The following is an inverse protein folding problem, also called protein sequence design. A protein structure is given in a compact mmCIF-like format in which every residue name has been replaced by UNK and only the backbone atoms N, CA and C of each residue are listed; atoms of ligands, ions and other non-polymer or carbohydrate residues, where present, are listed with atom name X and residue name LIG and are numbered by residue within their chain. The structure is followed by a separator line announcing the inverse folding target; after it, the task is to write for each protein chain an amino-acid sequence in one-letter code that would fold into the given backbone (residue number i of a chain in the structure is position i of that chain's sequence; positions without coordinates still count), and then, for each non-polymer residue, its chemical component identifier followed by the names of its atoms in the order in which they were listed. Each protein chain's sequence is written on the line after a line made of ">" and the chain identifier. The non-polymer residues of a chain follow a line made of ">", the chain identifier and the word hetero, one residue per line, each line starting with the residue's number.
data_IF_377410390079
#
_entry.id   IF_377410390079
#
_cell.length_a   1.000
_cell.length_b   1.000
_cell.length_c   1.000
_cell.angle_alpha   90.00
_cell.angle_beta   90.00
_cell.angle_gamma   90.00
#
_symmetry.space_group_name_H-M   'P 1'
#
loop_
_entity.id
_entity.type
_entity.pdbx_description
1 polymer ?
#
# COMPACT_ATOMS: atom_id res chain seq x y z
N UNK A 1 -33.40 86.33 14.66
CA UNK A 1 -33.60 84.95 14.76
C UNK A 1 -33.96 84.15 13.81
N UNK A 2 -32.97 83.36 13.10
CA UNK A 2 -32.92 82.57 12.20
C UNK A 2 -32.94 81.12 12.52
N UNK A 3 -33.94 80.72 11.78
CA UNK A 3 -34.25 79.02 11.94
C UNK A 3 -32.66 78.51 11.08
N UNK A 4 -32.45 77.27 11.44
CA UNK A 4 -31.34 76.54 10.81
C UNK A 4 -32.44 75.74 9.45
N UNK A 5 -32.04 75.67 8.61
CA UNK A 5 -32.56 74.59 6.86
C UNK A 5 -32.13 73.12 7.43
N UNK A 6 -32.56 72.04 6.92
CA UNK A 6 -31.95 70.79 7.19
C UNK A 6 -31.81 70.23 6.07
N UNK A 7 -30.08 70.13 6.23
CA UNK A 7 -29.39 69.26 5.07
C UNK A 7 -28.92 68.09 5.05
N UNK A 8 -29.39 67.74 4.47
CA UNK A 8 -29.62 66.11 3.76
C UNK A 8 -28.50 64.81 4.07
N UNK A 9 -28.96 63.92 4.46
CA UNK A 9 -28.14 62.45 4.72
C UNK A 9 -27.28 62.41 3.55
N UNK A 10 -26.65 62.48 3.05
CA UNK A 10 -25.89 62.52 1.39
C UNK A 10 -25.53 60.00 1.53
N UNK A 11 -26.80 59.41 1.32
CA UNK A 11 -25.89 57.97 1.21
C UNK A 11 -24.77 57.99 0.14
N UNK A 12 -24.24 57.77 0.77
CA UNK A 12 -23.09 56.97 0.00
C UNK A 12 -23.34 55.49 -0.81
N UNK A 13 -22.97 55.36 -2.14
CA UNK A 13 -23.21 54.37 -2.82
C UNK A 13 -22.78 53.28 -2.41
N UNK A 14 -22.73 52.18 -1.72
CA UNK A 14 -21.99 50.69 -1.38
C UNK A 14 -21.59 50.78 -2.74
N UNK A 15 -19.48 50.23 -2.43
CA UNK A 15 -19.13 49.21 -3.69
C UNK A 15 -19.36 48.07 -3.50
N UNK A 16 -19.96 47.68 -4.63
CA UNK A 16 -20.36 45.51 -4.56
C UNK A 16 -19.26 44.89 -4.86
N UNK A 17 -17.64 45.50 -5.20
CA UNK A 17 -17.03 44.73 -5.86
C UNK A 17 -15.87 43.80 -4.90
N UNK A 18 -15.89 44.29 -3.76
CA UNK A 18 -15.46 43.60 -2.39
C UNK A 18 -15.88 42.10 -2.23
N UNK A 19 -17.05 41.77 -2.85
CA UNK A 19 -17.38 40.44 -2.36
C UNK A 19 -16.98 39.43 -3.28
N UNK A 20 -16.91 39.52 -4.58
CA UNK A 20 -16.61 38.55 -5.61
C UNK A 20 -15.09 38.35 -6.10
N UNK A 21 -14.08 39.56 -5.19
CA UNK A 21 -13.01 39.17 -5.36
C UNK A 21 -12.33 37.95 -4.39
N UNK A 22 -12.76 38.18 -3.05
CA UNK A 22 -12.79 37.45 -1.77
C UNK A 22 -13.05 36.08 -1.89
N UNK A 23 -14.28 35.49 -3.03
CA UNK A 23 -14.97 34.47 -3.28
C UNK A 23 -13.91 33.77 -3.95
N UNK A 24 -13.56 34.29 -4.97
CA UNK A 24 -12.58 33.40 -6.28
C UNK A 24 -10.93 33.38 -5.26
N UNK A 25 -10.55 34.10 -4.75
CA UNK A 25 -9.63 33.62 -3.61
C UNK A 25 -9.74 32.62 -2.73
N UNK A 26 -10.91 32.48 -2.50
CA UNK A 26 -11.08 31.47 -1.28
C UNK A 26 -11.54 29.94 -2.11
N UNK A 27 -11.91 29.93 -3.49
CA UNK A 27 -12.24 29.26 -4.15
C UNK A 27 -10.87 28.43 -4.30
N UNK A 28 -9.79 29.41 -5.51
CA UNK A 28 -8.55 29.00 -5.56
C UNK A 28 -7.92 28.09 -4.76
N UNK A 29 -7.62 28.85 -2.92
CA UNK A 29 -7.26 28.11 -2.06
C UNK A 29 -7.72 26.79 -1.57
N UNK A 30 -8.75 26.55 -2.07
CA UNK A 30 -9.47 25.45 -1.88
C UNK A 30 -9.12 24.24 -2.94
N UNK A 31 -9.36 24.85 -4.03
CA UNK A 31 -8.69 23.55 -5.04
C UNK A 31 -7.33 23.39 -5.20
N UNK A 32 -6.44 24.04 -4.87
CA UNK A 32 -4.75 23.94 -4.47
C UNK A 32 -4.88 23.15 -3.42
N UNK A 33 -5.60 23.19 -2.32
CA UNK A 33 -5.58 22.32 -0.92
C UNK A 33 -5.93 21.33 -1.80
N UNK A 34 -6.73 20.95 -2.37
CA UNK A 34 -7.50 19.61 -2.69
C UNK A 34 -6.57 18.96 -3.51
N UNK A 35 -5.13 19.79 -4.43
CA UNK A 35 -4.58 19.31 -5.39
C UNK A 35 -3.16 18.88 -4.54
N UNK A 36 -3.07 19.38 -3.38
CA UNK A 36 -2.04 19.33 -3.03
C UNK A 36 -1.97 18.09 -2.15
N UNK A 37 -3.42 17.43 -1.70
CA UNK A 37 -3.84 16.68 -0.57
C UNK A 37 -3.66 15.62 -1.53
N UNK A 38 -3.88 15.18 -2.10
CA UNK A 38 -4.00 14.31 -3.52
C UNK A 38 -2.12 14.21 -3.74
N UNK A 39 -2.32 15.20 -4.64
CA UNK A 39 -0.56 14.97 -5.53
C UNK A 39 0.44 14.64 -4.31
N UNK A 40 0.60 15.87 -2.91
CA UNK A 40 1.89 15.10 -1.96
C UNK A 40 1.99 13.68 -1.27
N UNK A 41 0.02 12.73 -1.14
CA UNK A 41 0.51 11.36 -0.73
C UNK A 41 0.88 10.21 -2.31
N UNK A 42 0.28 10.89 -3.00
CA UNK A 42 1.05 9.83 -4.67
C UNK A 42 2.26 10.09 -4.85
N UNK A 43 2.66 11.37 -4.39
CA UNK A 43 4.39 11.50 -4.77
C UNK A 43 5.30 10.63 -4.01
N UNK A 44 4.98 10.78 -2.62
CA UNK A 44 5.48 9.87 -1.58
C UNK A 44 4.99 8.16 -1.92
N UNK A 45 4.31 7.80 -2.49
CA UNK A 45 4.15 6.19 -2.41
C UNK A 45 4.87 6.53 -3.56
N UNK A 46 5.02 7.38 -4.84
CA UNK A 46 5.39 6.87 -5.78
C UNK A 46 7.27 6.46 -5.26
N UNK A 47 7.61 7.68 -4.37
CA UNK A 47 9.11 7.18 -4.10
C UNK A 47 9.34 5.81 -3.34
N UNK A 48 8.10 5.64 -2.30
CA UNK A 48 8.46 4.58 -1.45
C UNK A 48 8.27 3.14 -2.38
N UNK A 49 7.65 3.06 -3.37
CA UNK A 49 7.60 2.16 -3.92
C UNK A 49 8.79 2.03 -5.11
N UNK A 50 9.28 3.13 -5.50
CA UNK A 50 10.61 3.09 -6.28
C UNK A 50 11.76 2.79 -5.66
N UNK A 51 11.78 2.80 -3.86
CA UNK A 51 12.84 2.75 -3.12
C UNK A 51 12.56 1.14 -3.18
N UNK A 52 11.60 0.43 -3.28
CA UNK A 52 11.75 -1.32 -2.99
C UNK A 52 11.91 -1.27 -1.37
N UNK A 53 10.86 -0.42 -0.75
CA UNK A 53 11.17 -0.52 0.83
C UNK A 53 9.07 -0.97 1.08
N UNK A 54 8.15 -0.84 0.53
CA UNK A 54 7.14 -1.15 0.56
C UNK A 54 6.79 -2.40 0.24
N UNK A 55 6.31 -3.11 1.03
CA UNK A 55 5.53 -4.40 1.08
C UNK A 55 4.34 -4.36 1.18
N UNK A 56 3.04 -5.28 0.93
CA UNK A 56 2.12 -5.81 1.33
C UNK A 56 1.98 -7.00 1.39
N UNK A 57 1.77 -6.76 2.95
CA UNK A 57 1.45 -8.21 3.87
C UNK A 57 2.30 -9.09 3.80
N UNK A 58 3.59 -8.11 3.62
CA UNK A 58 5.38 -9.21 4.15
C UNK A 58 5.79 -9.42 3.00
N UNK A 59 5.27 -9.23 1.46
CA UNK A 59 5.75 -9.78 0.41
C UNK A 59 5.80 -8.17 -0.82
N UNK A 60 6.85 -7.90 -0.94
CA UNK A 60 7.63 -6.90 -1.67
C UNK A 60 6.25 -6.44 -2.87
N UNK A 61 6.16 -5.16 -2.84
CA UNK A 61 4.82 -4.71 -3.66
C UNK A 61 5.29 -4.80 -5.01
N UNK A 62 5.94 -4.57 -5.75
CA UNK A 62 6.06 -5.14 -6.89
C UNK A 62 6.14 -6.41 -7.24
N UNK A 63 6.68 -7.40 -6.58
CA UNK A 63 5.73 -8.95 -6.71
C UNK A 63 4.48 -9.22 -6.50
N UNK A 64 4.21 -8.71 -5.12
CA UNK A 64 2.36 -8.69 -4.93
C UNK A 64 1.19 -8.35 -6.50
N UNK A 65 1.97 -6.88 -6.87
CA UNK A 65 1.55 -6.73 -7.81
C UNK A 65 1.75 -7.71 -9.22
N UNK A 66 2.96 -7.98 -9.51
CA UNK A 66 2.98 -8.77 -10.92
C UNK A 66 2.27 -9.91 -10.34
N UNK A 67 2.38 -10.77 -9.52
CA UNK A 67 0.87 -11.97 -8.82
C UNK A 67 -0.13 -11.69 -9.08
N UNK A 68 -0.79 -10.08 -9.00
CA UNK A 68 -2.19 -9.88 -9.28
C UNK A 68 -2.21 -9.70 -10.54
N UNK A 69 -1.48 -9.45 -11.24
CA UNK A 69 -1.34 -9.27 -13.20
C UNK A 69 -1.43 -10.48 -13.71
N UNK A 70 -0.63 -11.50 -13.18
CA UNK A 70 -1.00 -12.64 -13.93
C UNK A 70 -2.34 -13.36 -13.37
N UNK A 71 -2.93 -13.88 -14.59
CA UNK A 71 -4.19 -14.16 -14.89
C UNK A 71 -4.31 -15.41 -13.94
N UNK A 72 -3.25 -16.56 -14.47
CA UNK A 72 -3.44 -17.61 -14.07
C UNK A 72 -3.14 -17.40 -12.12
N UNK A 73 -2.19 -16.67 -11.51
CA UNK A 73 -2.37 -16.85 -9.77
C UNK A 73 -3.25 -16.49 -9.43
N UNK A 74 -3.72 -14.73 -9.86
CA UNK A 74 -4.87 -14.55 -9.39
C UNK A 74 -6.43 -15.04 -9.58
N UNK A 75 -6.59 -16.01 -10.64
CA UNK A 75 -7.97 -17.31 -10.70
C UNK A 75 -7.89 -17.50 -10.14
N UNK A 76 -6.54 -18.46 -9.86
CA UNK A 76 -6.27 -19.67 -8.58
C UNK A 76 -6.66 -19.31 -7.48
N UNK A 77 -6.02 -17.64 -6.87
CA UNK A 77 -6.18 -16.69 -5.57
C UNK A 77 -7.90 -17.05 -5.18
N UNK A 78 -8.02 -16.03 -6.46
CA UNK A 78 -9.79 -15.77 -6.41
C UNK A 78 -11.06 -17.35 -6.20
N UNK A 79 -10.25 -18.15 -6.63
CA UNK A 79 -11.01 -19.74 -6.93
C UNK A 79 -10.91 -20.51 -5.47
N UNK A 80 -9.54 -19.79 -4.52
CA UNK A 80 -9.41 -20.58 -3.66
C UNK A 80 -8.65 -21.71 -3.78
N UNK A 81 -7.69 -22.03 -4.78
CA UNK A 81 -7.59 -23.49 -5.63
C UNK A 81 -5.70 -22.76 -5.29
N UNK A 82 -5.61 -23.51 -3.59
CA UNK A 82 -3.97 -23.08 -2.59
C UNK A 82 -3.13 -24.09 -3.91
N UNK A 83 -3.82 -25.03 -4.09
CA UNK A 83 -2.33 -26.09 -5.31
C UNK A 83 -1.97 -25.45 -6.57
N UNK A 84 -2.65 -24.76 -7.59
CA UNK A 84 -3.02 -24.67 -8.64
C UNK A 84 -2.13 -22.56 -8.44
N UNK A 85 -2.62 -22.12 -7.27
CA UNK A 85 -1.39 -20.68 -6.98
C UNK A 85 -0.09 -21.09 -6.68
N UNK A 86 -0.09 -22.11 -5.77
CA UNK A 86 1.42 -22.71 -5.44
C UNK A 86 2.23 -22.93 -6.42
N UNK A 87 1.77 -23.75 -7.46
CA UNK A 87 2.21 -23.77 -8.43
C UNK A 87 2.66 -23.18 -9.36
N UNK A 88 2.14 -21.96 -9.48
CA UNK A 88 1.76 -20.72 -10.52
C UNK A 88 3.27 -20.12 -9.75
N UNK A 89 2.81 -19.76 -8.53
CA UNK A 89 4.25 -18.60 -7.85
C UNK A 89 5.47 -19.36 -7.92
N UNK A 90 5.06 -20.94 -8.07
CA UNK A 90 6.82 -21.59 -8.09
C UNK A 90 7.31 -20.83 -9.26
N UNK A 91 6.43 -21.31 -10.39
CA UNK A 91 6.83 -21.36 -12.00
C UNK A 91 7.49 -19.61 -11.98
N UNK A 92 6.40 -19.10 -11.40
CA UNK A 92 7.00 -17.38 -11.47
C UNK A 92 8.28 -16.92 -11.08
N UNK A 93 8.86 -17.89 -10.03
CA UNK A 93 10.03 -17.69 -9.21
C UNK A 93 9.84 -17.03 -7.99
N UNK A 94 8.45 -16.80 -7.32
CA UNK A 94 8.20 -15.73 -6.41
C UNK A 94 9.29 -16.11 -5.16
N UNK A 95 9.53 -17.15 -4.59
CA UNK A 95 9.62 -17.25 -3.28
C UNK A 95 11.47 -16.91 -3.54
N UNK A 96 12.69 -17.22 -4.75
CA UNK A 96 13.43 -16.51 -4.54
C UNK A 96 13.66 -14.79 -5.03
N UNK A 97 12.95 -14.59 -5.32
CA UNK A 97 12.62 -13.06 -5.54
C UNK A 97 12.75 -12.18 -4.11
N UNK A 98 11.48 -12.69 -3.47
CA UNK A 98 10.94 -12.58 -1.84
C UNK A 98 12.29 -12.92 -0.98
N UNK A 99 13.01 -13.32 -1.22
CA UNK A 99 14.29 -13.73 -0.58
C UNK A 99 15.40 -13.35 -1.08
N UNK A 100 15.88 -12.87 -2.45
CA UNK A 100 16.72 -11.88 -2.88
C UNK A 100 16.21 -10.19 -1.62
N UNK A 101 15.07 -9.96 -1.82
CA UNK A 101 15.13 -8.89 -0.94
C UNK A 101 15.00 -8.47 0.38
N UNK A 102 14.53 -9.67 1.04
CA UNK A 102 15.20 -9.76 2.46
C UNK A 102 16.31 -10.22 2.65
N UNK A 103 17.32 -10.97 2.17
CA UNK A 103 18.72 -11.40 2.23
C UNK A 103 19.56 -10.41 2.59
N UNK A 104 19.25 -9.24 2.55
CA UNK A 104 19.88 -7.68 2.89
C UNK A 104 19.85 -7.73 4.49
N UNK A 105 18.65 -7.83 4.95
CA UNK A 105 18.15 -7.65 6.35
C UNK A 105 18.62 -8.85 7.29
N UNK A 106 17.91 -10.19 6.29
CA UNK A 106 18.43 -11.48 7.56
C UNK A 106 19.51 -12.31 6.64
N UNK A 107 20.39 -12.17 7.12
CA UNK A 107 21.59 -12.55 6.48
C UNK A 107 21.62 -14.28 7.07
N UNK A 108 20.73 -14.81 7.85
CA UNK A 108 20.58 -16.29 8.10
C UNK A 108 20.13 -16.98 7.05
N UNK A 109 20.56 -17.67 5.87
CA UNK A 109 19.45 -18.30 5.23
C UNK A 109 18.55 -19.18 5.69
N UNK A 110 18.50 -19.90 6.42
CA UNK A 110 17.82 -20.47 7.48
C UNK A 110 16.33 -20.12 7.97
N UNK A 111 16.88 -18.81 8.72
CA UNK A 111 15.86 -17.71 9.15
C UNK A 111 14.96 -16.90 7.98
N UNK A 112 15.83 -16.70 7.13
CA UNK A 112 15.24 -16.37 6.07
C UNK A 112 13.96 -17.65 5.22
N UNK A 113 14.77 -18.15 4.85
CA UNK A 113 13.48 -19.32 4.40
C UNK A 113 12.47 -19.72 5.02
N UNK A 114 12.50 -19.34 6.85
CA UNK A 114 11.26 -19.97 7.57
C UNK A 114 10.35 -18.24 7.48
N UNK A 115 11.13 -17.71 7.33
CA UNK A 115 10.48 -16.04 7.36
C UNK A 115 9.90 -16.16 5.60
N UNK A 116 10.02 -16.39 5.09
CA UNK A 116 9.55 -16.40 3.64
C UNK A 116 8.15 -17.43 3.45
N UNK A 117 8.95 -18.43 3.79
CA UNK A 117 7.54 -19.83 4.06
C UNK A 117 6.37 -18.92 4.81
N UNK A 118 6.85 -18.59 5.91
CA UNK A 118 5.62 -18.27 6.78
C UNK A 118 4.66 -16.95 5.69
N UNK A 119 5.56 -15.77 5.53
CA UNK A 119 4.93 -14.72 4.61
C UNK A 119 3.65 -15.75 3.64
N UNK A 120 4.65 -16.80 3.18
CA UNK A 120 3.74 -17.62 1.81
C UNK A 120 2.18 -18.31 2.24
N UNK A 121 2.51 -18.66 4.13
CA UNK A 121 1.57 -19.53 4.40
C UNK A 121 0.29 -18.60 4.65
N UNK A 122 0.73 -17.58 5.09
CA UNK A 122 0.05 -16.18 5.83
C UNK A 122 -1.07 -15.55 4.51
N UNK A 123 -0.37 -15.39 3.81
CA UNK A 123 -1.28 -14.97 2.31
C UNK A 123 -1.91 -15.68 1.72
N UNK A 124 -1.57 -16.72 1.64
CA UNK A 124 -1.42 -18.09 0.28
C UNK A 124 -2.21 -19.67 0.62
N UNK A 125 -1.76 -19.72 1.55
CA UNK A 125 -1.69 -20.90 2.22
C UNK A 125 -0.80 -22.03 2.17
N UNK A 126 0.38 -21.39 1.14
CA UNK A 126 1.51 -21.91 1.38
C UNK A 126 2.42 -22.62 2.25
N UNK A 127 2.58 -23.86 1.82
CA UNK A 127 3.26 -24.54 2.83
C UNK A 127 4.67 -25.30 1.75
N UNK A 128 5.63 -25.33 2.25
CA UNK A 128 7.33 -25.58 1.46
C UNK A 128 7.17 -26.90 1.66
N UNK A 129 7.97 -27.80 1.13
CA UNK A 129 8.03 -29.26 1.20
C UNK A 129 8.62 -29.65 2.61
N UNK A 130 9.65 -28.74 2.84
CA UNK A 130 10.39 -29.04 4.17
C UNK A 130 9.57 -28.71 5.45
N UNK A 131 8.85 -28.25 5.37
CA UNK A 131 7.93 -27.49 6.51
C UNK A 131 6.04 -28.24 6.96
N UNK A 132 6.08 -28.16 8.07
CA UNK A 132 4.70 -28.16 8.68
C UNK A 132 4.18 -27.12 9.27
N UNK A 133 2.83 -27.13 9.12
CA UNK A 133 1.99 -26.09 10.60
C UNK A 133 1.99 -27.19 11.72
N UNK A 134 2.24 -26.04 12.77
CA UNK A 134 2.25 -26.82 14.22
C UNK A 134 0.53 -26.00 14.28
N UNK A 135 0.00 -26.68 15.71
CA UNK A 135 -1.06 -26.56 16.35
C UNK A 135 -1.48 -24.97 16.52
N UNK A 136 -0.74 -23.98 16.24
CA UNK A 136 -0.29 -22.53 16.77
C UNK A 136 -0.30 -21.66 15.28
N UNK A 137 -0.37 -22.48 14.09
CA UNK A 137 -0.76 -21.65 13.04
C UNK A 137 0.94 -21.17 12.06
N UNK A 138 1.85 -21.85 12.67
CA UNK A 138 3.42 -21.34 12.44
C UNK A 138 4.13 -22.25 11.51
N UNK A 139 4.99 -22.09 10.41
CA UNK A 139 5.74 -23.44 10.10
C UNK A 139 7.20 -23.66 11.04
N UNK A 140 6.86 -24.67 10.64
CA UNK A 140 8.26 -25.17 11.38
C UNK A 140 8.73 -26.53 10.62
N UNK A 141 10.09 -26.65 10.40
CA UNK A 141 10.99 -27.32 10.18
C UNK A 141 10.17 -29.05 10.43
N UNK A 142 10.22 -29.49 8.81
CA UNK A 142 9.86 -31.05 9.36
C UNK A 142 11.05 -32.17 10.06
N UNK A 143 11.44 -32.62 11.26
CA UNK A 143 11.30 -33.38 11.59
C UNK A 143 12.21 -34.51 10.19
N UNK A 144 13.50 -34.21 10.15
CA UNK A 144 14.08 -35.37 9.67
C UNK A 144 13.97 -36.57 10.05
N UNK A 145 13.06 -37.72 9.93
CA UNK A 145 13.49 -38.86 10.49
C UNK A 145 15.05 -39.15 10.56
N UNK A 146 15.37 -38.89 10.93
CA UNK A 146 17.18 -39.66 11.90
C UNK A 146 16.29 -40.74 12.37
N UNK A 147 16.18 -41.86 11.57
CA UNK A 147 16.10 -43.21 11.95
C UNK A 147 17.48 -43.72 12.62
N UNK A 148 17.18 -42.90 14.17
CA UNK A 148 17.91 -44.40 14.61
C UNK A 148 17.22 -45.18 15.44
N UNK A 149 18.24 -46.21 14.90
CA UNK A 149 17.75 -47.48 15.58
C UNK A 149 17.14 -48.29 16.79
#
# INVERSE_FOLDING_TARGET
>A
MSQPAPRRLKTRPGQPNSAKNRSKNQTQRLVTIIYLSILLPISIAIILFSSGILTIGGIPASIAIEVWQDKTARSAYLEGNGKKLHNRLNEMGIEERIKAFYRPRIPDETQLDQHIHQILYDRVGYVGDAYRVNSEGVLVLKESQTSDE
#
